data_IF_473139934446
#
_entry.id   IF_473139934446
#
_cell.length_a   1.000
_cell.length_b   1.000
_cell.length_c   1.000
_cell.angle_alpha   90.00
_cell.angle_beta   90.00
_cell.angle_gamma   90.00
#
_symmetry.space_group_name_H-M   'P 1'
#
loop_
_entity.id
_entity.type
_entity.pdbx_description
1 polymer ?
#
# COMPACT_ATOMS: atom_id res chain seq x y z
N UNK A 1 -42.65 -5.47 15.33
CA UNK A 1 -40.92 -5.17 15.56
C UNK A 1 -40.83 -5.45 14.13
N UNK A 2 -40.15 -4.51 13.41
CA UNK A 2 -39.73 -4.53 12.22
C UNK A 2 -38.33 -3.36 12.42
N UNK A 3 -37.03 -3.92 12.46
CA UNK A 3 -36.57 -3.62 11.95
C UNK A 3 -35.49 -3.60 10.74
N UNK A 4 -35.83 -2.92 9.50
CA UNK A 4 -35.20 -3.10 8.41
C UNK A 4 -33.67 -2.53 8.47
N UNK A 5 -33.01 -3.93 8.61
CA UNK A 5 -31.56 -4.23 8.56
C UNK A 5 -30.83 -3.47 7.42
N UNK A 6 -29.69 -2.83 7.97
CA UNK A 6 -28.59 -2.06 6.97
C UNK A 6 -27.85 -3.15 6.28
N UNK A 7 -27.90 -2.79 5.25
CA UNK A 7 -26.84 -3.69 4.21
C UNK A 7 -25.77 -2.77 3.85
N UNK A 8 -25.08 -2.00 4.27
CA UNK A 8 -24.41 -1.08 3.21
C UNK A 8 -23.53 -2.57 2.52
N UNK A 9 -23.91 -2.53 1.24
CA UNK A 9 -23.16 -3.04 0.04
C UNK A 9 -22.34 -1.84 -0.26
N UNK A 10 -20.91 -2.39 0.51
CA UNK A 10 -19.49 -1.60 -0.07
C UNK A 10 -19.57 -2.56 -0.95
N UNK A 11 -19.56 -2.31 -2.24
CA UNK A 11 -19.12 -2.56 -3.37
C UNK A 11 -17.99 -1.77 -3.40
N UNK A 12 -16.71 -2.41 -3.49
CA UNK A 12 -14.87 -1.65 -3.86
C UNK A 12 -15.61 -1.24 -5.32
N UNK A 13 -15.95 0.12 -5.56
CA UNK A 13 -15.65 0.83 -6.84
C UNK A 13 -13.92 0.54 -6.99
N UNK A 14 -13.93 -0.07 -8.18
CA UNK A 14 -12.52 -0.14 -8.73
C UNK A 14 -11.57 1.36 -8.83
N UNK A 15 -11.03 1.81 -7.51
CA UNK A 15 -10.47 3.18 -7.03
C UNK A 15 -8.82 2.80 -7.21
N UNK A 16 -8.23 3.07 -8.37
CA UNK A 16 -6.81 2.64 -8.80
C UNK A 16 -6.42 3.46 -7.54
N UNK A 17 -5.85 2.33 -7.16
CA UNK A 17 -4.60 2.26 -5.82
C UNK A 17 -4.33 3.63 -6.07
N UNK A 18 -4.09 4.43 -4.95
CA UNK A 18 -3.58 5.87 -4.55
C UNK A 18 -2.64 5.82 -4.13
N UNK A 19 -1.52 6.95 -4.75
CA UNK A 19 -0.21 7.04 -3.70
C UNK A 19 -0.01 7.45 -2.81
N UNK A 20 0.78 6.66 -1.58
CA UNK A 20 0.83 7.08 -0.46
C UNK A 20 1.28 8.93 0.03
N UNK A 21 2.13 9.22 -1.19
CA UNK A 21 3.18 10.44 -0.74
C UNK A 21 1.73 11.39 -0.18
N UNK A 22 1.86 12.49 0.84
CA UNK A 22 1.03 13.11 1.72
C UNK A 22 0.57 14.15 0.03
N UNK A 23 -0.67 13.76 -0.18
CA UNK A 23 -1.07 15.42 -0.69
C UNK A 23 -1.10 14.96 -2.48
N UNK A 24 -0.66 13.86 -2.65
CA UNK A 24 -0.54 12.86 -3.67
C UNK A 24 -2.02 12.52 -4.40
N UNK A 25 -2.58 12.06 -5.28
CA UNK A 25 -3.22 11.63 -5.60
C UNK A 25 -3.34 11.24 -6.68
N UNK A 26 -2.11 10.71 -7.42
CA UNK A 26 -1.74 9.87 -8.91
C UNK A 26 -1.86 8.42 -8.43
N UNK A 27 -2.60 7.94 -9.52
CA UNK A 27 -2.18 6.46 -9.75
C UNK A 27 -1.17 5.75 -9.15
N UNK A 28 -0.81 4.75 -8.07
CA UNK A 28 0.43 4.12 -7.94
C UNK A 28 0.14 3.07 -8.78
N UNK A 29 2.12 2.71 -9.01
CA UNK A 29 2.40 1.93 -10.00
C UNK A 29 3.34 1.40 -9.37
N UNK A 30 3.86 1.45 -7.89
CA UNK A 30 4.95 0.96 -7.03
C UNK A 30 4.01 0.85 -6.17
N UNK A 31 5.00 -0.54 -5.16
CA UNK A 31 4.91 -1.02 -3.87
C UNK A 31 6.14 -0.66 -3.38
N UNK A 32 5.80 -0.16 -2.60
CA UNK A 32 6.71 -0.38 -1.05
C UNK A 32 7.06 -1.16 -0.11
N UNK A 33 7.71 -2.18 0.53
CA UNK A 33 7.24 -2.99 1.38
C UNK A 33 8.01 -2.69 2.32
N UNK A 34 8.25 -1.89 3.71
CA UNK A 34 8.59 -1.47 4.34
C UNK A 34 8.38 -2.67 6.31
N UNK A 35 9.68 -2.31 7.00
CA UNK A 35 9.20 -2.68 8.50
C UNK A 35 10.18 -1.83 9.25
N UNK A 36 9.33 -1.38 10.12
CA UNK A 36 9.70 -0.19 11.41
C UNK A 36 10.31 -1.01 12.50
N UNK A 37 11.80 -2.02 12.67
CA UNK A 37 11.78 -3.03 13.32
C UNK A 37 11.33 -2.11 15.55
N UNK A 38 11.61 -1.15 15.33
CA UNK A 38 11.44 -0.54 16.66
C UNK A 38 9.43 -0.37 17.08
N UNK A 39 8.97 -0.71 16.17
CA UNK A 39 7.48 -0.60 16.60
C UNK A 39 6.74 -1.76 16.05
N UNK A 40 7.11 -2.71 14.98
CA UNK A 40 6.85 -3.61 14.17
C UNK A 40 7.86 -5.29 14.90
N UNK A 41 7.12 -6.47 15.40
CA UNK A 41 7.76 -7.78 14.54
C UNK A 41 8.54 -7.61 13.44
N UNK A 42 9.57 -8.10 13.29
CA UNK A 42 9.84 -8.80 12.02
C UNK A 42 9.63 -9.26 10.83
N UNK A 43 8.14 -9.98 11.05
CA UNK A 43 7.07 -10.98 10.66
C UNK A 43 5.85 -9.68 10.08
N UNK A 44 6.03 -8.74 10.66
CA UNK A 44 5.25 -7.79 10.29
C UNK A 44 5.78 -6.43 9.38
N UNK A 45 5.15 -6.37 7.92
CA UNK A 45 5.79 -5.59 6.57
C UNK A 45 4.52 -4.84 6.46
N UNK A 46 4.82 -3.65 6.66
CA UNK A 46 3.92 -2.97 5.94
C UNK A 46 4.17 -2.58 4.57
N UNK A 47 3.09 -2.05 3.76
CA UNK A 47 3.00 -1.54 2.17
C UNK A 47 2.59 -0.03 2.09
N UNK A 48 3.00 0.39 1.25
CA UNK A 48 3.12 1.54 0.42
C UNK A 48 2.74 2.02 -0.99
N UNK A 49 1.96 2.58 -1.27
CA UNK A 49 1.76 2.40 -3.07
C UNK A 49 2.60 3.67 -3.12
N UNK A 50 3.11 3.85 -4.07
CA UNK A 50 3.88 5.34 -4.92
C UNK A 50 3.48 4.97 -6.50
N UNK A 51 3.61 6.58 -6.91
CA UNK A 51 3.30 6.63 -8.03
C UNK A 51 4.75 6.44 -8.92
N UNK A 52 5.10 6.54 -9.63
CA UNK A 52 6.82 7.19 -10.64
C UNK A 52 7.00 7.88 -9.65
N UNK A 53 6.87 9.30 -9.65
CA UNK A 53 7.29 10.35 -9.45
C UNK A 53 7.72 10.45 -7.68
N UNK A 54 6.74 9.69 -7.13
CA UNK A 54 7.28 9.99 -6.01
C UNK A 54 7.86 8.46 -4.91
N UNK A 55 7.84 7.61 -6.05
CA UNK A 55 8.63 6.03 -5.87
C UNK A 55 10.34 6.16 -4.83
N UNK A 56 10.89 6.88 -5.66
CA UNK A 56 12.20 7.47 -5.41
C UNK A 56 12.45 8.19 -3.67
N UNK A 57 11.44 9.37 -3.41
CA UNK A 57 11.27 9.68 -2.41
C UNK A 57 11.16 9.04 -0.85
N UNK A 58 10.41 8.39 -1.46
CA UNK A 58 9.56 7.42 -0.31
C UNK A 58 10.62 6.12 0.15
N UNK A 59 11.07 5.48 -1.11
CA UNK A 59 12.21 4.87 -1.31
C UNK A 59 13.41 5.48 -0.09
N UNK A 60 13.66 6.24 -0.55
CA UNK A 60 14.85 7.20 0.20
C UNK A 60 14.53 7.17 1.69
N UNK A 61 13.62 7.98 1.63
CA UNK A 61 13.23 8.08 2.88
C UNK A 61 12.84 6.75 3.81
N UNK A 62 12.73 5.56 3.28
CA UNK A 62 12.72 4.29 4.44
C UNK A 62 13.71 3.85 4.43
N UNK A 63 14.67 4.15 2.75
CA UNK A 63 16.10 3.07 2.80
C UNK A 63 17.17 3.73 3.98
N UNK A 64 17.22 5.07 4.36
CA UNK A 64 17.90 6.05 5.24
C UNK A 64 17.93 5.42 6.49
N UNK A 65 17.05 5.14 6.69
CA UNK A 65 16.54 4.47 8.37
C UNK A 65 16.37 3.27 8.48
N UNK A 66 16.65 2.38 7.05
CA UNK A 66 16.93 0.93 7.11
C UNK A 66 15.66 0.09 7.42
N UNK A 67 14.66 0.57 6.91
CA UNK A 67 13.44 0.36 6.97
C UNK A 67 12.41 -0.44 5.82
N UNK A 68 12.87 0.07 4.77
CA UNK A 68 13.00 -0.51 3.48
C UNK A 68 13.28 -1.86 3.24
N UNK A 69 12.17 -2.80 2.61
CA UNK A 69 12.45 -4.34 2.67
C UNK A 69 12.77 -4.38 1.02
N UNK A 70 11.42 -3.94 0.44
CA UNK A 70 11.43 -4.37 -1.19
C UNK A 70 10.77 -3.26 -2.12
N UNK A 71 10.90 -3.42 -3.45
CA UNK A 71 10.38 -2.36 -4.30
C UNK A 71 9.62 -2.81 -5.40
N UNK A 72 8.56 -3.27 -5.70
CA UNK A 72 8.28 -4.16 -6.48
C UNK A 72 7.08 -3.24 -7.05
N UNK A 73 6.46 -3.35 -8.67
CA UNK A 73 5.40 -2.82 -9.22
C UNK A 73 4.06 -3.34 -8.44
N UNK A 74 3.50 -2.60 -8.71
CA UNK A 74 1.94 -2.53 -8.25
C UNK A 74 1.16 -3.87 -8.97
N UNK A 75 1.35 -4.08 -10.63
CA UNK A 75 0.97 -5.32 -11.20
C UNK A 75 1.34 -6.42 -10.34
N UNK A 76 2.82 -6.24 -10.45
CA UNK A 76 3.25 -7.93 -9.78
C UNK A 76 3.08 -8.20 -8.23
N UNK A 77 2.89 -7.50 -7.78
CA UNK A 77 2.67 -7.02 -6.15
C UNK A 77 0.75 -7.45 -6.25
N UNK A 78 -0.41 -7.31 -7.27
CA UNK A 78 -1.47 -8.18 -6.84
C UNK A 78 -1.34 -9.37 -7.47
N UNK A 79 -0.68 -9.57 -9.05
CA UNK A 79 -0.89 -10.66 -9.50
C UNK A 79 -0.20 -11.70 -8.15
N UNK A 80 0.35 -11.72 -7.28
CA UNK A 80 1.59 -12.50 -6.22
C UNK A 80 0.10 -12.41 -5.04
N UNK A 81 -0.44 -11.61 -5.14
CA UNK A 81 -1.79 -11.35 -4.52
C UNK A 81 -3.42 -12.20 -4.66
N UNK A 82 -3.42 -12.41 -5.37
CA UNK A 82 -4.57 -13.06 -6.31
C UNK A 82 -3.84 -14.61 -5.81
N UNK A 83 -3.31 -14.84 -6.29
CA UNK A 83 -2.65 -16.21 -6.30
C UNK A 83 -2.84 -16.88 -4.84
N UNK A 84 -3.05 -16.31 -3.60
CA UNK A 84 -2.75 -16.49 -2.36
C UNK A 84 -4.46 -16.95 -1.20
#
# INVERSE_FOLDING_TARGET
>A
MNFPGLSDTSSPSPSTPQCSAKGCRADAVWVLAWNNPKVHTPERRKTWLACDEHREHLSKFLGVRGFLKDVVRLADWEASATDR
#
